data_IF_437346818799
#
_entry.id   IF_437346818799
#
_cell.length_a   1.000
_cell.length_b   1.000
_cell.length_c   1.000
_cell.angle_alpha   90.00
_cell.angle_beta   90.00
_cell.angle_gamma   90.00
#
_symmetry.space_group_name_H-M   'P 1'
#
loop_
_entity.id
_entity.type
_entity.pdbx_description
1 polymer ?
#
# COMPACT_ATOMS: atom_id res chain seq x y z
N UNK A 1 23.12 17.60 22.51
CA UNK A 1 23.08 16.33 22.84
C UNK A 1 22.56 15.39 22.08
N UNK A 2 23.13 14.56 21.70
CA UNK A 2 22.05 13.74 20.91
C UNK A 2 21.45 12.84 22.15
N UNK A 3 19.99 12.13 21.74
CA UNK A 3 19.49 11.40 22.67
C UNK A 3 19.88 10.27 23.48
N UNK A 4 20.04 9.42 24.44
CA UNK A 4 20.51 8.55 24.44
C UNK A 4 19.41 7.24 23.31
N UNK A 5 20.27 6.21 23.12
CA UNK A 5 19.68 5.14 22.01
C UNK A 5 18.31 4.25 23.17
N UNK A 6 17.42 4.92 22.94
CA UNK A 6 15.76 4.26 23.37
C UNK A 6 16.47 2.73 23.34
N UNK A 7 16.74 1.78 24.30
CA UNK A 7 17.01 -0.10 24.24
C UNK A 7 15.66 -0.16 24.52
N UNK A 8 15.14 -0.28 23.53
CA UNK A 8 13.83 -1.30 23.29
C UNK A 8 14.20 -2.35 23.56
N UNK A 9 13.54 -3.18 24.62
CA UNK A 9 14.23 -4.77 24.75
C UNK A 9 12.86 -5.27 23.84
N UNK A 10 13.71 -5.92 23.16
CA UNK A 10 12.82 -6.59 22.07
C UNK A 10 12.37 -7.74 23.16
N UNK A 11 10.81 -7.91 22.59
CA UNK A 11 10.12 -8.94 23.64
C UNK A 11 10.01 -10.34 23.07
N UNK A 12 10.36 -11.18 23.80
CA UNK A 12 11.28 -12.47 23.58
C UNK A 12 10.20 -12.97 24.01
N UNK A 13 9.34 -13.58 22.60
CA UNK A 13 8.46 -14.18 22.03
C UNK A 13 7.63 -13.83 21.57
N UNK A 14 8.12 -12.89 20.23
CA UNK A 14 7.48 -12.37 18.82
C UNK A 14 7.21 -13.84 18.16
N UNK A 15 6.00 -13.76 17.81
CA UNK A 15 5.35 -14.56 16.95
C UNK A 15 6.61 -14.21 15.32
N UNK A 16 6.94 -15.07 14.62
CA UNK A 16 7.23 -14.79 13.27
C UNK A 16 6.48 -14.26 12.33
N UNK A 17 7.26 -12.95 11.95
CA UNK A 17 6.62 -11.73 10.61
C UNK A 17 5.59 -12.41 10.17
N UNK A 18 5.78 -13.46 9.55
CA UNK A 18 4.77 -14.09 8.78
C UNK A 18 3.67 -14.98 9.19
N UNK A 19 3.63 -15.30 10.85
CA UNK A 19 2.40 -15.60 11.51
C UNK A 19 1.44 -14.19 12.37
N UNK A 20 2.44 -13.19 12.45
CA UNK A 20 2.06 -12.27 12.68
C UNK A 20 0.63 -11.46 11.21
N UNK A 21 1.46 -11.78 10.17
CA UNK A 21 0.70 -11.25 9.06
C UNK A 21 -0.47 -12.42 8.75
N UNK A 22 0.09 -13.56 8.74
CA UNK A 22 -1.44 -14.48 9.08
C UNK A 22 -2.86 -14.37 10.00
N UNK A 23 -2.44 -13.64 10.74
CA UNK A 23 -2.85 -13.70 12.33
C UNK A 23 -4.06 -11.97 12.26
N UNK A 24 -3.08 -11.41 11.15
CA UNK A 24 -3.98 -10.14 11.21
C UNK A 24 -4.63 -9.98 9.95
N UNK A 25 -4.60 -11.15 8.97
CA UNK A 25 -5.08 -11.39 8.27
C UNK A 25 -6.73 -11.95 8.28
N UNK A 26 -6.36 -13.00 9.13
CA UNK A 26 -7.09 -14.15 10.16
C UNK A 26 -8.57 -13.17 10.80
N UNK A 27 -7.64 -12.16 11.24
CA UNK A 27 -8.59 -11.32 11.87
C UNK A 27 -9.11 -9.92 11.34
N UNK A 28 -8.59 -9.86 10.69
CA UNK A 28 -9.12 -8.86 9.28
C UNK A 28 -10.28 -9.70 8.65
N UNK A 29 -9.92 -10.83 8.16
CA UNK A 29 -11.05 -12.15 7.19
C UNK A 29 -12.15 -11.41 8.50
N UNK A 30 -12.24 -12.25 9.52
CA UNK A 30 -13.14 -12.65 10.60
C UNK A 30 -13.74 -11.50 10.88
N UNK A 31 -13.32 -9.72 11.09
CA UNK A 31 -14.15 -8.89 11.76
C UNK A 31 -14.69 -8.64 10.41
N UNK A 32 -14.60 -8.75 8.99
CA UNK A 32 -15.88 -8.11 8.11
C UNK A 32 -16.85 -9.61 8.22
N UNK A 33 -16.53 -10.73 8.14
CA UNK A 33 -17.41 -11.89 8.46
C UNK A 33 -18.60 -11.74 9.00
N UNK A 34 -17.84 -11.53 10.23
CA UNK A 34 -19.04 -10.34 11.48
C UNK A 34 -19.73 -9.68 10.81
N UNK A 35 -19.36 -8.55 10.42
CA UNK A 35 -19.94 -7.14 9.80
C UNK A 35 -21.10 -7.80 8.64
N UNK A 36 -20.56 -8.96 7.89
CA UNK A 36 -21.85 -9.63 6.93
C UNK A 36 -22.38 -10.26 7.54
N UNK A 37 -22.58 -11.39 8.37
CA UNK A 37 -23.41 -11.76 9.33
C UNK A 37 -24.40 -10.57 9.63
N UNK A 38 -23.89 -9.89 10.63
CA UNK A 38 -24.34 -9.33 10.84
C UNK A 38 -25.34 -8.32 10.47
N UNK A 39 -25.07 -7.81 9.08
CA UNK A 39 -26.00 -7.35 8.06
C UNK A 39 -26.86 -8.28 7.14
N UNK A 40 -26.47 -9.81 7.46
CA UNK A 40 -27.31 -10.63 7.11
C UNK A 40 -28.53 -11.05 7.89
N UNK A 41 -28.10 -10.71 9.21
CA UNK A 41 -29.19 -11.18 10.18
C UNK A 41 -30.49 -10.16 10.18
N UNK A 42 -30.32 -8.78 9.48
CA UNK A 42 -31.12 -8.13 9.80
C UNK A 42 -32.13 -7.61 8.35
N UNK A 43 -32.33 -9.05 7.90
CA UNK A 43 -33.64 -9.46 6.66
C UNK A 43 -32.86 -9.22 5.16
N UNK A 44 -31.59 -9.27 5.41
CA UNK A 44 -30.91 -9.07 3.31
C UNK A 44 -30.40 -10.51 3.48
N UNK A 45 -31.15 -10.92 2.45
CA UNK A 45 -30.93 -12.34 2.07
C UNK A 45 -29.64 -12.84 2.50
N UNK A 46 -29.79 -14.24 1.87
CA UNK A 46 -28.53 -15.31 2.28
C UNK A 46 -27.27 -14.25 1.77
N UNK A 47 -26.12 -14.43 2.58
CA UNK A 47 -25.42 -13.49 2.53
C UNK A 47 -24.10 -14.23 0.60
N UNK A 48 -24.04 -13.61 -0.14
CA UNK A 48 -23.72 -13.84 -1.35
C UNK A 48 -22.18 -13.55 -1.29
N UNK A 49 -20.72 -14.16 -1.62
CA UNK A 49 -19.80 -14.31 -1.52
C UNK A 49 -19.00 -12.71 -2.16
N UNK A 50 -19.99 -12.69 -3.41
CA UNK A 50 -19.86 -11.26 -4.23
C UNK A 50 -19.64 -9.55 -2.97
N UNK A 51 -20.28 -9.68 -2.29
CA UNK A 51 -20.42 -8.78 -0.99
C UNK A 51 -18.87 -8.79 -0.54
N UNK A 52 -18.78 -9.72 -0.24
CA UNK A 52 -17.13 -9.66 0.78
C UNK A 52 -16.35 -8.93 -0.11
N UNK A 53 -16.26 -9.24 -1.68
CA UNK A 53 -14.96 -8.43 -2.38
C UNK A 53 -15.19 -7.21 -2.46
N UNK A 54 -16.03 -6.63 -2.10
CA UNK A 54 -16.90 -5.06 -1.87
C UNK A 54 -15.93 -4.67 -0.90
N UNK A 55 -15.96 -5.22 0.23
CA UNK A 55 -15.18 -5.04 1.47
C UNK A 55 -13.38 -4.97 0.81
N UNK A 56 -13.17 -5.44 0.30
CA UNK A 56 -11.19 -5.71 -0.12
C UNK A 56 -10.66 -4.29 0.46
N UNK A 57 -10.95 -2.96 0.17
CA UNK A 57 -10.60 -1.73 0.82
C UNK A 57 -10.62 -1.97 2.29
N UNK A 58 -11.59 -1.92 2.47
CA UNK A 58 -11.89 -1.74 3.83
C UNK A 58 -10.81 -2.65 5.09
N UNK A 59 -10.51 -4.33 4.26
CA UNK A 59 -9.51 -4.99 4.74
C UNK A 59 -8.31 -5.17 4.66
N UNK A 60 -7.85 -4.04 3.41
CA UNK A 60 -6.45 -3.49 3.38
C UNK A 60 -6.19 -2.53 4.45
N UNK A 61 -7.43 -1.65 4.72
CA UNK A 61 -7.23 -0.64 6.16
C UNK A 61 -6.88 -1.22 7.15
N UNK A 62 -7.76 -1.77 7.30
CA UNK A 62 -7.75 -2.58 8.57
C UNK A 62 -6.70 -3.33 9.27
N UNK A 63 -6.27 -3.86 8.35
CA UNK A 63 -5.19 -5.03 7.99
C UNK A 63 -3.67 -4.31 8.39
N UNK A 64 -3.53 -3.08 7.93
CA UNK A 64 -2.14 -2.04 8.16
C UNK A 64 -2.65 -2.01 9.59
N UNK A 65 -3.79 -1.18 10.05
CA UNK A 65 -4.07 -0.78 11.48
C UNK A 65 -3.52 -1.86 12.53
N UNK A 66 -4.20 -3.06 12.19
CA UNK A 66 -4.43 -4.49 13.00
C UNK A 66 -2.81 -5.10 13.09
N UNK A 67 -2.14 -4.85 12.08
CA UNK A 67 -0.73 -5.41 11.53
C UNK A 67 0.39 -4.82 12.29
N UNK A 68 -0.50 -3.47 12.72
CA UNK A 68 0.95 -2.37 13.49
C UNK A 68 0.78 -2.59 15.19
N UNK A 69 -0.54 -2.49 15.09
CA UNK A 69 -1.23 -3.46 16.73
C UNK A 69 -0.59 -4.28 17.65
N UNK A 70 -0.09 -5.40 16.83
CA UNK A 70 0.20 -6.45 16.58
C UNK A 70 1.48 -6.54 16.83
N UNK A 71 2.32 -5.88 15.89
CA UNK A 71 3.79 -6.16 15.56
C UNK A 71 4.47 -4.97 16.43
N UNK A 72 4.04 -3.72 16.93
CA UNK A 72 4.45 -2.73 17.83
C UNK A 72 5.52 -1.95 17.23
N UNK A 73 5.73 -2.16 15.71
CA UNK A 73 6.54 -1.46 15.05
C UNK A 73 6.34 0.05 14.33
N UNK A 74 5.14 0.07 14.55
CA UNK A 74 4.84 1.68 14.08
C UNK A 74 5.31 1.64 12.20
N UNK A 75 5.32 0.51 11.38
CA UNK A 75 5.52 0.55 10.00
C UNK A 75 4.16 0.01 9.22
N UNK A 76 3.74 -0.15 9.51
CA UNK A 76 2.59 -1.36 8.73
C UNK A 76 1.34 -0.63 8.42
N UNK A 77 1.35 0.84 9.30
CA UNK A 77 0.24 1.49 9.20
C UNK A 77 0.47 2.71 7.35
N UNK A 78 1.57 2.70 7.92
CA UNK A 78 1.96 3.45 6.09
C UNK A 78 1.20 3.01 4.67
N UNK A 79 0.86 1.79 4.40
CA UNK A 79 0.07 1.39 3.65
C UNK A 79 -1.34 1.33 3.92
N UNK A 80 -1.52 1.86 4.75
CA UNK A 80 -3.24 2.42 5.58
C UNK A 80 -3.24 3.83 5.10
N UNK A 81 -2.43 4.78 5.34
CA UNK A 81 -2.36 5.73 5.30
C UNK A 81 -2.15 5.93 3.57
N UNK A 82 -1.39 5.52 3.19
CA UNK A 82 -1.48 5.17 1.29
C UNK A 82 -2.56 5.40 1.06
N UNK A 83 -3.56 4.17 1.40
CA UNK A 83 -4.96 4.00 1.04
C UNK A 83 -5.72 5.06 1.29
N UNK A 84 -5.66 5.70 2.32
CA UNK A 84 -6.86 6.82 2.44
C UNK A 84 -6.54 8.06 1.96
N UNK A 85 -4.82 8.59 1.88
CA UNK A 85 -4.01 9.47 0.61
C UNK A 85 -5.05 9.05 -0.26
N UNK A 86 -5.41 7.74 -0.75
CA UNK A 86 -5.44 7.64 -2.21
C UNK A 86 -6.96 7.58 -2.71
N UNK A 87 -7.85 7.26 -1.02
CA UNK A 87 -9.45 7.84 -1.74
C UNK A 87 -9.92 9.05 -1.75
N UNK A 88 -8.62 9.97 -0.74
CA UNK A 88 -8.88 11.12 -1.13
C UNK A 88 -8.41 12.46 -2.11
N UNK A 89 -7.27 11.69 -2.72
CA UNK A 89 -6.70 12.05 -4.09
C UNK A 89 -7.62 11.59 -5.34
N UNK A 90 -8.03 10.50 -5.11
CA UNK A 90 -8.80 10.30 -6.54
C UNK A 90 -10.09 11.48 -6.09
N UNK A 91 -10.31 12.18 -5.56
CA UNK A 91 -11.32 13.41 -5.65
C UNK A 91 -10.57 14.60 -6.32
N UNK A 92 -9.63 14.57 -5.69
CA UNK A 92 -8.34 15.83 -6.42
C UNK A 92 -8.35 15.33 -7.97
N UNK A 93 -8.02 14.25 -8.31
CA UNK A 93 -7.59 14.29 -9.52
C UNK A 93 -8.65 13.63 -11.06
N UNK A 94 -9.98 13.47 -10.86
CA UNK A 94 -11.19 14.03 -11.21
C UNK A 94 -11.54 15.81 -11.22
N UNK A 95 -11.09 16.01 -10.38
CA UNK A 95 -11.27 17.95 -10.68
C UNK A 95 -9.79 17.89 -11.25
N UNK A 96 -8.72 17.72 -11.50
CA UNK A 96 -8.12 18.54 -11.94
C UNK A 96 -7.69 17.89 -13.54
N UNK A 97 -8.15 16.43 -13.82
CA UNK A 97 -8.73 15.88 -15.09
C UNK A 97 -9.50 16.39 -15.41
N UNK A 98 -11.11 16.65 -15.41
CA UNK A 98 -12.13 17.37 -15.34
C UNK A 98 -12.13 18.97 -15.95
N UNK A 99 -10.45 20.00 -15.74
CA UNK A 99 -9.92 21.27 -15.42
C UNK A 99 -9.29 20.82 -16.88
N UNK A 100 -8.01 19.70 -16.84
CA UNK A 100 -7.53 19.86 -18.19
C UNK A 100 -8.38 19.14 -19.53
N UNK A 101 -9.31 18.21 -19.11
CA UNK A 101 -9.99 18.06 -20.59
C UNK A 101 -11.02 19.40 -20.56
N UNK A 102 -11.68 20.20 -20.13
CA UNK A 102 -11.84 21.53 -20.18
C UNK A 102 -11.43 22.52 -21.25
N UNK A 103 -10.09 22.29 -20.57
CA UNK A 103 -9.05 23.25 -21.18
C UNK A 103 -8.73 23.01 -22.83
N UNK A 104 -8.25 21.70 -22.66
CA UNK A 104 -8.45 20.49 -24.02
C UNK A 104 -9.25 20.80 -25.07
N UNK A 105 -10.63 20.81 -24.42
CA UNK A 105 -11.63 20.51 -25.50
C UNK A 105 -11.91 22.15 -25.54
N UNK A 106 -11.66 23.20 -24.51
CA UNK A 106 -12.35 24.71 -25.29
C UNK A 106 -10.77 25.13 -26.38
N UNK A 107 -9.63 24.46 -26.47
CA UNK A 107 -8.72 24.66 -27.01
C UNK A 107 -8.91 24.17 -28.45
N UNK A 108 -9.09 22.83 -28.33
CA UNK A 108 -9.97 22.17 -29.63
C UNK A 108 -11.18 22.46 -29.86
N UNK A 109 -12.16 23.03 -29.43
CA UNK A 109 -13.63 23.53 -29.85
C UNK A 109 -13.17 24.71 -30.21
N UNK A 110 -12.21 25.38 -30.74
CA UNK A 110 -11.81 26.75 -31.46
C UNK A 110 -11.31 25.84 -32.98
N UNK A 111 -11.52 24.46 -33.09
CA UNK A 111 -11.07 24.10 -34.35
C UNK A 111 -12.66 23.55 -34.90
N UNK A 112 -13.54 23.28 -34.03
CA UNK A 112 -14.67 22.44 -34.21
C UNK A 112 -15.72 22.59 -33.16
N UNK A 113 -17.07 23.23 -33.99
CA UNK A 113 -18.23 23.30 -32.78
C UNK A 113 -18.72 21.89 -32.81
N UNK A 114 -18.27 21.78 -31.10
CA UNK A 114 -18.61 20.74 -30.01
C UNK A 114 -19.66 21.13 -29.03
N UNK A 115 -20.75 20.17 -28.70
CA UNK A 115 -22.11 20.90 -27.97
C UNK A 115 -21.37 21.22 -26.29
N UNK A 116 -21.88 21.71 -25.44
CA UNK A 116 -21.58 21.59 -23.81
C UNK A 116 -21.87 20.02 -23.23
N UNK A 117 -20.84 19.49 -22.58
CA UNK A 117 -21.32 18.25 -22.16
C UNK A 117 -22.37 18.87 -20.86
N UNK A 118 -23.12 17.75 -20.67
CA UNK A 118 -24.57 17.78 -19.49
C UNK A 118 -23.75 17.80 -18.41
N UNK A 119 -24.67 18.75 -17.80
CA UNK A 119 -23.90 18.99 -15.80
C UNK A 119 -24.40 16.97 -15.05
N UNK A 120 -23.72 16.82 -14.60
CA UNK A 120 -23.72 15.46 -13.82
C UNK A 120 -24.87 15.40 -13.33
N UNK A 121 -26.09 14.38 -13.25
CA UNK A 121 -27.09 14.35 -12.57
C UNK A 121 -26.94 14.77 -11.46
N UNK A 122 -28.20 14.93 -10.54
CA UNK A 122 -28.02 14.94 -8.91
C UNK A 122 -28.49 13.48 -7.99
N UNK A 123 -28.15 13.66 -7.34
CA UNK A 123 -27.70 12.60 -6.15
C UNK A 123 -29.21 12.31 -5.34
N UNK A 124 -29.87 10.47 -6.01
CA UNK A 124 -30.86 10.30 -5.27
C UNK A 124 -30.48 8.98 -4.67
N UNK A 125 -31.09 9.55 -2.98
CA UNK A 125 -30.35 8.36 -2.05
C UNK A 125 -31.87 7.28 -1.83
N UNK A 126 -31.85 6.03 -2.51
CA UNK A 126 -32.59 4.91 -1.98
C UNK A 126 -32.37 4.39 -0.57
N UNK A 127 -33.47 4.13 0.17
CA UNK A 127 -33.47 3.51 1.55
C UNK A 127 -32.84 2.45 2.47
N UNK A 128 -32.20 1.70 1.50
CA UNK A 128 -31.35 0.71 1.95
C UNK A 128 -30.46 0.47 2.41
N UNK A 129 -29.59 -0.01 3.56
CA UNK A 129 -28.55 0.73 3.84
C UNK A 129 -27.50 -0.33 3.66
N UNK A 130 -27.79 -0.68 2.25
CA UNK A 130 -26.31 -2.34 1.69
C UNK A 130 -25.75 -1.37 1.19
N UNK A 131 -24.63 -1.62 1.49
CA UNK A 131 -22.96 -1.09 0.59
C UNK A 131 -23.26 -1.64 -0.71
N UNK A 132 -23.23 -0.92 -1.76
CA UNK A 132 -22.74 -1.47 -3.03
C UNK A 132 -21.41 -1.20 -3.65
N UNK A 133 -20.60 -0.79 -2.55
CA UNK A 133 -19.07 -1.22 -3.24
C UNK A 133 -18.53 0.19 -3.63
N UNK A 134 -19.39 1.48 -4.22
CA UNK A 134 -19.36 2.19 -5.07
C UNK A 134 -18.90 3.73 -4.34
N UNK A 135 -19.44 3.91 -3.15
CA UNK A 135 -19.02 5.07 -2.09
C UNK A 135 -18.62 4.59 -0.82
N UNK A 136 -17.52 5.09 -0.50
CA UNK A 136 -17.03 4.37 1.70
C UNK A 136 -17.85 5.18 1.78
N UNK A 137 -18.66 6.42 1.67
CA UNK A 137 -19.89 7.21 2.66
C UNK A 137 -21.15 6.69 2.59
N UNK A 138 -21.24 5.60 2.12
CA UNK A 138 -22.45 5.06 1.96
C UNK A 138 -23.82 5.55 1.06
N UNK A 139 -23.47 6.39 0.12
CA UNK A 139 -24.32 7.74 -0.26
C UNK A 139 -24.39 6.61 -1.79
N UNK A 140 -25.82 6.62 -1.81
CA UNK A 140 -26.48 5.47 -2.97
C UNK A 140 -25.94 6.14 -4.09
N UNK A 141 -25.41 4.95 -5.30
CA UNK A 141 -25.71 5.28 -7.07
C UNK A 141 -25.31 7.50 -7.28
N UNK A 142 -23.78 6.76 -6.93
CA UNK A 142 -22.99 7.88 -8.04
C UNK A 142 -22.16 6.77 -8.79
N UNK A 143 -22.91 6.71 -10.25
CA UNK A 143 -21.83 6.03 -11.18
C UNK A 143 -20.55 6.73 -11.36
N UNK A 144 -19.68 6.88 -11.02
CA UNK A 144 -18.40 7.24 -11.02
C UNK A 144 -17.49 7.37 -12.03
N UNK A 145 -16.73 8.05 -12.60
CA UNK A 145 -15.25 7.18 -13.95
C UNK A 145 -14.43 6.28 -12.93
N UNK A 146 -14.41 7.10 -11.77
CA UNK A 146 -13.46 6.22 -10.82
C UNK A 146 -13.64 5.83 -9.53
N UNK A 147 -14.00 4.52 -9.45
CA UNK A 147 -14.42 4.51 -7.63
C UNK A 147 -13.50 4.33 -7.27
N UNK A 148 -13.67 5.51 -5.85
CA UNK A 148 -12.24 5.83 -4.86
C UNK A 148 -11.93 4.31 -4.10
N UNK A 149 -12.79 3.38 -4.07
CA UNK A 149 -12.56 2.10 -3.39
C UNK A 149 -11.27 1.35 -4.61
N UNK A 150 -11.37 1.76 -5.70
CA UNK A 150 -10.43 1.04 -6.92
C UNK A 150 -9.12 2.21 -6.02
N UNK A 151 -8.85 3.13 -6.38
CA UNK A 151 -8.02 3.93 -6.29
C UNK A 151 -7.43 3.74 -5.10
N UNK A 152 -8.33 3.25 -3.69
CA UNK A 152 -7.69 3.19 -2.32
C UNK A 152 -6.71 1.50 -2.68
N UNK A 153 -7.63 0.86 -3.48
CA UNK A 153 -6.68 -0.30 -2.98
C UNK A 153 -5.21 -0.44 -4.02
N UNK A 154 -5.75 0.18 -5.07
CA UNK A 154 -4.52 0.08 -5.87
C UNK A 154 -3.12 1.06 -5.33
N UNK A 155 -3.77 2.02 -4.42
CA UNK A 155 -2.70 2.67 -3.90
C UNK A 155 -1.86 2.41 -2.46
N UNK A 156 -2.96 1.33 -1.92
CA UNK A 156 -2.05 0.08 -0.96
C UNK A 156 -1.14 -0.34 -1.60
N UNK A 157 -1.48 -1.35 -2.92
CA UNK A 157 -0.77 -2.08 -3.53
C UNK A 157 0.43 -1.82 -4.26
N UNK A 158 0.21 -0.42 -4.69
CA UNK A 158 1.00 0.27 -5.37
C UNK A 158 2.56 0.53 -4.24
N UNK A 159 1.87 0.72 -3.27
CA UNK A 159 2.92 1.21 -1.93
C UNK A 159 3.76 0.54 -1.83
N UNK A 160 3.40 -1.05 -1.84
CA UNK A 160 4.19 -2.26 -1.29
C UNK A 160 4.84 -2.66 -2.43
N UNK A 161 4.30 -2.47 -3.50
CA UNK A 161 4.66 -3.46 -4.83
C UNK A 161 6.21 -2.17 -5.21
N UNK A 162 6.38 -0.76 -4.85
CA UNK A 162 7.58 -0.04 -5.19
C UNK A 162 8.23 -0.30 -4.01
N UNK A 163 8.02 -0.75 -2.56
CA UNK A 163 9.17 -0.42 -1.22
C UNK A 163 9.37 -2.57 -1.48
N UNK A 164 9.25 -3.18 -2.16
CA UNK A 164 9.41 -4.46 -2.14
C UNK A 164 10.21 -4.28 -3.50
N UNK A 165 10.22 -3.66 -4.93
CA UNK A 165 10.89 -3.66 -5.93
C UNK A 165 12.42 -2.86 -5.97
N UNK A 166 12.09 -1.79 -4.87
CA UNK A 166 13.09 -0.51 -4.25
C UNK A 166 14.03 -1.80 -3.37
N UNK A 167 13.66 -2.43 -2.49
CA UNK A 167 14.43 -3.12 -1.29
C UNK A 167 14.74 -4.58 -1.49
N UNK A 168 14.16 -4.98 -2.04
CA UNK A 168 14.08 -6.76 -2.59
C UNK A 168 14.39 -7.40 -3.59
N UNK A 169 14.15 -6.24 -4.91
CA UNK A 169 14.50 -6.54 -6.26
C UNK A 169 12.70 -7.39 -7.02
N UNK A 170 12.74 -6.90 -7.95
CA UNK A 170 11.72 -7.73 -8.81
C UNK A 170 11.38 -8.94 -8.81
N UNK A 171 12.06 -9.50 -8.22
CA UNK A 171 11.69 -10.99 -8.60
C UNK A 171 11.20 -11.78 -6.69
N UNK A 172 11.31 -10.64 -5.71
CA UNK A 172 10.77 -11.01 -4.71
C UNK A 172 9.32 -10.23 -4.56
N UNK A 173 9.20 -9.19 -5.56
CA UNK A 173 7.73 -8.61 -5.53
C UNK A 173 7.30 -9.09 -6.66
N UNK A 174 6.71 -10.27 -7.13
CA UNK A 174 6.34 -10.89 -8.45
C UNK A 174 5.29 -11.50 -7.64
N UNK A 175 5.32 -12.07 -6.43
CA UNK A 175 3.77 -12.38 -5.97
C UNK A 175 2.98 -11.44 -5.51
N UNK A 176 3.60 -10.31 -5.04
CA UNK A 176 3.00 -9.22 -4.85
C UNK A 176 1.68 -8.77 -5.96
N UNK A 177 2.89 -8.55 -6.68
CA UNK A 177 2.05 -8.12 -8.56
C UNK A 177 1.22 -9.12 -8.77
N UNK A 178 1.00 -10.09 -8.57
CA UNK A 178 0.27 -11.13 -9.15
C UNK A 178 -1.02 -11.34 -7.81
N UNK A 179 -1.13 -11.23 -6.48
CA UNK A 179 -2.11 -11.13 -5.75
C UNK A 179 -2.46 -9.52 -6.00
N UNK A 180 -2.20 -8.86 -6.14
CA UNK A 180 -1.95 -7.68 -6.44
C UNK A 180 -3.06 -7.50 -7.55
N UNK A 181 -2.64 -7.62 -8.76
CA UNK A 181 -3.72 -7.81 -9.98
C UNK A 181 -5.33 -8.87 -10.16
N UNK A 182 -4.83 -9.89 -9.14
CA UNK A 182 -5.97 -10.88 -9.38
C UNK A 182 -6.72 -9.88 -8.23
N UNK A 183 -6.72 -9.92 -6.99
CA UNK A 183 -6.90 -9.05 -5.78
C UNK A 183 -8.28 -7.85 -6.58
N UNK A 184 -7.29 -7.05 -6.81
CA UNK A 184 -7.83 -6.13 -7.85
C UNK A 184 -9.44 -6.18 -9.34
N UNK A 185 -8.45 -6.91 -9.97
CA UNK A 185 -9.35 -7.67 -10.99
C UNK A 185 -10.92 -8.10 -10.55
N UNK A 186 -10.86 -8.91 -9.21
CA UNK A 186 -11.60 -9.50 -8.73
C UNK A 186 -12.76 -7.94 -8.26
N UNK A 187 -12.11 -7.17 -7.38
CA UNK A 187 -12.58 -6.34 -6.79
C UNK A 187 -13.39 -5.04 -7.77
N UNK A 188 -12.80 -4.69 -9.11
CA UNK A 188 -13.28 -4.04 -10.58
C UNK A 188 -14.82 -5.20 -11.11
N UNK A 189 -14.56 -6.28 -11.17
CA UNK A 189 -15.80 -6.95 -11.71
C UNK A 189 -16.91 -6.75 -10.46
N UNK A 190 -16.58 -6.77 -8.89
CA UNK A 190 -17.85 -6.86 -8.32
C UNK A 190 -18.39 -5.44 -8.15
N UNK A 191 -17.54 -4.40 -9.03
CA UNK A 191 -18.20 -3.19 -8.63
C UNK A 191 -18.38 -2.39 -9.94
N UNK A 192 -18.28 -3.57 -11.12
CA UNK A 192 -18.68 -2.86 -12.14
C UNK A 192 -19.68 -2.48 -12.80
N UNK A 193 -20.79 -2.50 -12.13
CA UNK A 193 -21.79 -1.61 -11.88
C UNK A 193 -22.31 -0.30 -11.46
N UNK A 194 -21.14 0.23 -10.72
CA UNK A 194 -20.67 1.59 -9.80
C UNK A 194 -20.06 2.30 -11.14
N UNK A 195 -19.38 1.65 -12.39
CA UNK A 195 -18.73 2.38 -13.30
C UNK A 195 -19.66 3.01 -14.13
N UNK A 196 -19.07 4.29 -14.74
CA UNK A 196 -19.86 4.78 -16.24
C UNK A 196 -19.09 3.86 -17.44
N UNK A 197 -18.02 3.98 -17.20
CA UNK A 197 -17.09 2.77 -17.66
C UNK A 197 -16.63 1.47 -17.32
N UNK A 198 -17.22 0.61 -17.47
CA UNK A 198 -16.36 -0.79 -16.71
C UNK A 198 -15.07 -0.92 -17.29
N UNK A 199 -14.28 -0.98 -18.48
CA UNK A 199 -13.01 -1.01 -19.18
C UNK A 199 -12.27 -0.12 -19.17
N UNK A 200 -12.36 1.66 -18.69
CA UNK A 200 -11.50 2.53 -18.80
C UNK A 200 -11.70 2.78 -17.05
N UNK A 201 -12.75 2.82 -16.30
CA UNK A 201 -12.44 3.30 -14.84
C UNK A 201 -11.75 1.95 -14.29
N UNK A 202 -11.25 0.97 -14.11
CA UNK A 202 -10.34 0.26 -13.36
C UNK A 202 -8.94 0.45 -13.69
N UNK A 203 -8.74 1.03 -15.19
CA UNK A 203 -7.55 1.58 -15.73
C UNK A 203 -7.20 2.89 -15.04
N UNK A 204 -7.71 3.74 -14.81
CA UNK A 204 -7.85 5.29 -14.15
C UNK A 204 -7.34 5.07 -12.88
N UNK A 205 -8.52 4.20 -12.47
CA UNK A 205 -8.23 3.35 -10.58
C UNK A 205 -6.58 2.99 -10.56
N UNK A 206 -6.06 2.35 -11.16
CA UNK A 206 -4.80 1.61 -11.03
C UNK A 206 -3.89 2.77 -11.40
N UNK A 207 -3.88 4.02 -12.10
CA UNK A 207 -3.15 5.10 -12.18
C UNK A 207 -2.83 6.05 -11.35
N UNK A 208 -4.13 6.29 -10.82
CA UNK A 208 -4.04 7.36 -9.71
C UNK A 208 -3.39 6.72 -8.38
N UNK A 209 -4.25 5.26 -8.55
CA UNK A 209 -3.07 4.54 -7.38
C UNK A 209 -2.15 4.95 -7.21
N UNK A 210 -1.69 4.32 -8.50
CA UNK A 210 0.50 4.28 -8.66
C UNK A 210 1.08 5.86 -8.00
N UNK A 211 0.19 6.81 -9.30
CA UNK A 211 0.82 8.30 -9.07
C UNK A 211 0.95 8.24 -7.01
N UNK A 212 -0.19 8.12 -6.39
CA UNK A 212 -0.46 8.33 -5.22
C UNK A 212 0.38 7.77 -4.30
N UNK A 213 0.35 6.82 -4.61
CA UNK A 213 1.46 5.33 -3.75
C UNK A 213 2.79 5.76 -3.84
N UNK A 214 3.48 6.05 -5.42
CA UNK A 214 4.40 6.90 -5.63
C UNK A 214 5.11 8.33 -4.33
N UNK A 215 4.04 9.40 -4.74
CA UNK A 215 4.18 9.86 -3.97
C UNK A 215 4.50 9.89 -3.01
N UNK A 216 3.60 9.84 -2.04
CA UNK A 216 3.70 9.00 -0.37
C UNK A 216 5.16 7.79 -0.34
N UNK A 217 5.16 7.11 -1.29
CA UNK A 217 6.52 6.24 -1.05
C UNK A 217 8.01 7.07 -1.14
N UNK A 218 7.94 8.30 -1.75
CA UNK A 218 8.60 9.19 -2.38
C UNK A 218 9.37 10.24 -0.69
N UNK A 219 7.91 10.59 -0.30
CA UNK A 219 7.87 11.70 1.08
C UNK A 219 8.37 10.33 2.19
N UNK A 220 8.07 9.08 2.67
CA UNK A 220 8.69 8.63 3.63
C UNK A 220 10.00 8.28 3.56
N UNK A 221 10.63 7.85 2.18
CA UNK A 221 11.53 7.14 1.95
C UNK A 221 12.67 8.24 2.04
N UNK A 222 12.03 9.81 1.83
CA UNK A 222 12.91 11.25 2.27
C UNK A 222 12.80 11.41 2.92
N UNK A 223 11.81 11.29 4.09
CA UNK A 223 11.52 11.92 5.39
C UNK A 223 11.69 11.14 7.15
N UNK A 224 11.23 9.96 6.42
CA UNK A 224 11.34 8.94 7.58
C UNK A 224 11.33 6.82 6.92
N UNK A 225 12.99 7.08 6.56
CA UNK A 225 13.07 5.60 5.81
C UNK A 225 13.09 4.17 6.60
N UNK A 226 12.86 4.61 7.99
CA UNK A 226 12.60 3.53 9.17
C UNK A 226 10.85 2.75 9.22
N UNK A 227 10.12 3.77 8.96
CA UNK A 227 8.39 3.45 8.30
C UNK A 227 8.33 2.77 6.91
N UNK A 228 9.20 1.99 6.36
CA UNK A 228 9.34 1.62 4.86
C UNK A 228 8.88 -0.15 5.37
N UNK A 229 8.09 -0.64 4.83
CA UNK A 229 7.62 -1.91 5.20
C UNK A 229 8.99 -3.30 5.27
N UNK A 230 9.87 -2.29 4.21
CA UNK A 230 11.28 -3.19 3.73
C UNK A 230 12.29 -3.39 4.52
N UNK A 231 11.73 -2.44 6.07
CA UNK A 231 13.14 -2.12 6.78
C UNK A 231 13.16 -3.50 8.01
N UNK A 232 11.85 -4.19 7.74
CA UNK A 232 11.70 -4.89 9.01
C UNK A 232 11.68 -6.23 8.42
N UNK A 233 12.34 -6.98 6.40
CA UNK A 233 12.49 -7.62 6.18
C UNK A 233 13.93 -8.03 5.91
N UNK A 234 14.83 -6.73 6.27
CA UNK A 234 15.91 -6.68 5.87
C UNK A 234 16.80 -7.24 7.23
N UNK A 235 16.03 -7.10 8.45
CA UNK A 235 16.41 -7.22 9.36
C UNK A 235 16.37 -8.90 10.24
N UNK A 236 15.22 -9.30 9.47
CA UNK A 236 15.10 -10.88 9.82
C UNK A 236 16.25 -11.77 8.81
N UNK A 237 16.26 -10.61 7.50
CA UNK A 237 17.54 -11.78 6.79
C UNK A 237 19.06 -11.47 7.48
N UNK A 238 18.98 -10.48 8.50
CA UNK A 238 20.59 -10.06 8.56
C UNK A 238 20.51 -11.08 10.27
N UNK A 239 19.64 -11.64 10.48
CA UNK A 239 19.39 -12.21 11.98
C UNK A 239 19.26 -13.72 11.96
N UNK A 240 19.44 -14.32 10.22
CA UNK A 240 19.19 -15.80 10.26
C UNK A 240 20.82 -16.69 10.14
N UNK A 241 21.95 -15.84 10.03
CA UNK A 241 23.25 -15.72 9.74
C UNK A 241 23.85 -16.32 10.98
N UNK A 242 23.36 -16.18 12.40
CA UNK A 242 24.32 -16.56 13.77
C UNK A 242 24.11 -17.64 14.10
N UNK A 243 24.09 -19.06 13.33
CA UNK A 243 23.85 -20.28 13.51
C UNK A 243 24.24 -21.24 13.55
N UNK A 244 25.55 -21.09 13.44
CA UNK A 244 26.04 -22.61 12.74
C UNK A 244 27.95 -22.64 12.89
N UNK A 245 28.36 -21.77 14.03
CA UNK A 245 29.56 -21.72 14.64
C UNK A 245 29.87 -23.27 15.43
N UNK A 246 30.53 -24.75 14.68
CA UNK A 246 30.56 -25.55 15.63
C UNK A 246 31.54 -25.03 15.77
N UNK A 247 31.82 -25.26 17.39
CA UNK A 247 33.45 -24.96 17.66
C UNK A 247 34.10 -26.53 17.71
N UNK A 248 35.35 -26.35 17.06
CA UNK A 248 36.08 -27.79 16.65
C UNK A 248 37.40 -26.79 16.91
N UNK A 249 37.84 -27.01 17.94
CA UNK A 249 39.33 -26.80 18.23
C UNK A 249 40.04 -28.14 17.61
N UNK A 250 41.12 -27.46 17.14
CA UNK A 250 42.05 -27.95 15.94
C UNK A 250 43.39 -27.27 15.75
N UNK A 251 44.26 -27.11 16.70
CA UNK A 251 45.92 -26.30 16.11
C UNK A 251 46.20 -26.80 15.38
N UNK A 252 47.05 -26.75 14.16
CA UNK A 252 48.02 -26.71 13.19
C UNK A 252 48.36 -25.63 12.26
N UNK A 253 49.88 -25.12 12.71
CA UNK A 253 50.28 -24.49 11.20
C UNK A 253 50.21 -25.16 10.40
N UNK A 254 50.24 -24.07 9.37
CA UNK A 254 49.93 -24.13 7.62
C UNK A 254 50.28 -22.81 7.01
N UNK A 255 51.45 -22.99 6.46
CA UNK A 255 52.47 -21.91 5.74
C UNK A 255 51.43 -22.61 4.45
N UNK A 256 51.32 -21.29 3.40
CA UNK A 256 50.77 -21.43 2.19
C UNK A 256 49.93 -20.58 1.62
N UNK A 257 49.88 -19.97 0.56
CA UNK A 257 49.31 -18.75 -0.17
C UNK A 257 48.17 -19.26 -1.12
N UNK A 258 47.31 -18.69 -1.43
CA UNK A 258 46.04 -18.60 -2.51
C UNK A 258 45.33 -17.86 -2.41
N UNK A 259 45.49 -16.41 -3.15
CA UNK A 259 44.25 -15.52 -3.49
C UNK A 259 43.10 -16.20 -4.35
N UNK A 260 41.85 -16.19 -3.78
CA UNK A 260 40.83 -16.12 -4.79
C UNK A 260 39.89 -15.23 -4.29
N UNK A 261 40.28 -13.97 -4.65
CA UNK A 261 39.11 -12.86 -5.18
C UNK A 261 37.80 -13.16 -5.37
N UNK A 262 36.96 -13.58 -4.48
CA UNK A 262 35.57 -13.54 -5.01
C UNK A 262 34.93 -12.25 -4.53
N UNK A 263 34.70 -11.09 -4.97
CA UNK A 263 34.01 -10.39 -5.43
C UNK A 263 33.11 -9.46 -3.91
N UNK A 264 33.45 -9.05 -2.80
CA UNK A 264 33.03 -8.51 -2.22
C UNK A 264 32.87 -6.84 -2.39
N UNK A 265 31.62 -6.70 -2.72
CA UNK A 265 31.30 -4.92 -3.05
C UNK A 265 32.13 -4.68 -1.11
N UNK A 266 33.46 -4.03 -1.36
CA UNK A 266 33.84 -3.29 -0.06
C UNK A 266 33.34 -1.84 -0.18
N UNK A 267 32.36 -1.19 0.46
CA UNK A 267 31.77 0.04 0.89
C UNK A 267 33.10 0.63 1.53
N UNK A 268 33.79 1.62 0.74
CA UNK A 268 34.48 2.32 1.69
C UNK A 268 34.12 3.25 2.26
N UNK A 269 33.47 3.14 3.83
CA UNK A 269 33.63 4.17 4.93
C UNK A 269 34.62 4.78 4.96
N UNK A 270 34.79 5.25 3.87
CA UNK A 270 35.34 7.09 3.86
C UNK A 270 34.74 8.08 5.23
N UNK A 271 35.51 7.84 6.42
CA UNK A 271 35.67 8.61 7.22
C UNK A 271 35.30 9.74 6.78
N UNK A 272 34.17 10.50 6.68
CA UNK A 272 34.52 12.41 6.77
C UNK A 272 33.92 12.87 8.30
N UNK A 273 34.72 13.39 8.61
CA UNK A 273 34.20 14.09 9.59
C UNK A 273 33.66 15.88 8.88
N UNK A 274 32.48 15.21 8.78
CA UNK A 274 31.83 16.52 8.08
C UNK A 274 30.99 17.48 9.00
N UNK A 275 31.72 18.56 9.65
CA UNK A 275 31.91 19.55 10.64
C UNK A 275 30.72 20.26 9.71
N UNK A 276 29.90 20.80 10.67
CA UNK A 276 28.54 21.33 10.51
C UNK A 276 29.04 23.04 10.00
N UNK A 277 28.62 23.43 8.73
CA UNK A 277 28.69 24.98 8.82
C UNK A 277 28.33 26.01 9.92
N UNK A 278 28.73 26.34 10.53
CA UNK A 278 28.60 27.53 11.32
C UNK A 278 27.56 28.60 10.80
N UNK A 279 26.66 29.03 11.64
CA UNK A 279 25.24 30.14 10.84
C UNK A 279 26.12 31.19 10.49
N UNK A 280 25.21 31.99 9.40
CA UNK A 280 25.27 33.37 8.78
C UNK A 280 24.54 34.11 10.14
N UNK A 281 24.96 35.20 10.40
CA UNK A 281 24.23 35.96 11.29
C UNK A 281 24.25 37.12 9.87
N UNK A 282 22.58 37.64 9.80
CA UNK A 282 21.87 39.17 9.63
C UNK A 282 20.65 39.11 9.63
#
# INVERSE_FOLDING_TARGET
>A
MPPPPINVASPSGSLNWWQSIILAGLSALAGVIAVVVVQSGVGVGAAQPSILFRYIPHFLLLFGVLADAFTYQGVYWTGTFAGVMGAVSGYGFDMILSFVMRILNSAFARAGSAPPAAPPPPVAIPPSGAYDGCNISGETKTTVAVPPTLTMTASVFWFYVIDLIDNLGWTSSLGTIVAFLTLYAIQAVSISKCMISPSTGPVWGLIYGLLTAGAIYAIFKSSAPQYLPSSVATTLRSGGSSGGGSGGGGSGGGVGGGQTQSGGYRRDDTSGSGRAPTGCSR
#
